data_IF_647397116960
#
_entry.id   IF_647397116960
#
_cell.length_a   1.000
_cell.length_b   1.000
_cell.length_c   1.000
_cell.angle_alpha   90.00
_cell.angle_beta   90.00
_cell.angle_gamma   90.00
#
_symmetry.space_group_name_H-M   'P 1'
#
loop_
_entity.id
_entity.type
_entity.pdbx_description
1 polymer ?
#
# COMPACT_ATOMS: atom_id res chain seq x y z
N UNK A 1 19.74 6.95 8.05
CA UNK A 1 17.92 7.85 8.08
C UNK A 1 18.26 8.43 7.43
N UNK A 2 17.15 8.17 5.79
CA UNK A 2 16.72 7.95 4.80
C UNK A 2 16.29 9.47 4.21
N UNK A 3 16.59 9.82 3.19
CA UNK A 3 16.19 11.08 2.13
C UNK A 3 15.37 10.33 1.73
N UNK A 4 13.77 10.87 2.06
CA UNK A 4 12.27 10.13 2.03
C UNK A 4 12.00 10.17 0.22
N UNK A 5 12.21 11.66 -0.22
CA UNK A 5 12.65 11.94 -1.55
C UNK A 5 12.67 11.16 -2.38
N UNK A 6 13.87 10.83 -2.37
CA UNK A 6 14.60 9.93 -3.08
C UNK A 6 14.05 8.71 -2.85
N UNK A 7 14.08 8.22 -1.92
CA UNK A 7 13.16 6.89 -1.76
C UNK A 7 11.98 6.82 -2.56
N UNK A 8 10.77 8.27 -2.47
CA UNK A 8 9.63 7.90 -3.70
C UNK A 8 9.90 8.25 -4.90
N UNK A 9 10.81 8.71 -5.28
CA UNK A 9 12.08 8.50 -6.58
C UNK A 9 12.11 7.37 -7.04
N UNK A 10 12.92 6.52 -6.23
CA UNK A 10 12.92 5.45 -6.77
C UNK A 10 12.07 4.27 -6.85
N UNK A 11 11.00 4.19 -6.13
CA UNK A 11 9.76 3.41 -5.83
C UNK A 11 8.89 3.72 -6.83
N UNK A 12 9.11 5.37 -7.33
CA UNK A 12 7.86 5.07 -8.41
C UNK A 12 8.66 4.82 -9.66
N UNK A 13 10.37 4.82 -10.25
CA UNK A 13 11.12 4.03 -11.07
C UNK A 13 10.64 2.24 -11.14
N UNK A 14 10.77 2.34 -9.67
CA UNK A 14 10.44 0.29 -9.57
C UNK A 14 9.17 -0.24 -9.95
N UNK A 15 8.21 1.24 -9.74
CA UNK A 15 6.56 0.48 -10.06
C UNK A 15 6.43 0.72 -11.86
N UNK A 16 7.09 1.55 -12.26
CA UNK A 16 7.27 1.92 -13.89
C UNK A 16 7.87 0.80 -14.69
N UNK A 17 8.87 -0.45 -13.82
CA UNK A 17 9.47 -1.64 -14.03
C UNK A 17 8.79 -2.53 -14.15
N UNK A 18 8.39 -2.85 -12.98
CA UNK A 18 7.08 -3.58 -12.91
C UNK A 18 5.71 -3.62 -13.36
N UNK A 19 5.58 -2.21 -13.86
CA UNK A 19 3.87 -2.15 -14.66
C UNK A 19 4.66 -2.58 -16.10
N UNK A 20 5.44 -2.15 -16.88
CA UNK A 20 6.05 -3.23 -17.72
C UNK A 20 5.83 -4.54 -18.19
N UNK A 21 6.24 -5.16 -17.53
CA UNK A 21 6.88 -6.79 -17.49
C UNK A 21 5.52 -6.47 -18.11
N UNK A 22 5.76 -8.09 -19.01
CA UNK A 22 4.63 -8.91 -19.22
C UNK A 22 4.04 -9.75 -18.36
N UNK A 23 3.16 -9.92 -18.42
CA UNK A 23 1.73 -11.18 -17.50
C UNK A 23 2.43 -12.32 -17.29
N UNK A 24 3.26 -12.75 -16.01
CA UNK A 24 3.40 -14.08 -15.81
C UNK A 24 3.03 -14.67 -14.44
N UNK A 25 2.60 -15.74 -14.52
CA UNK A 25 1.70 -16.59 -13.37
C UNK A 25 2.89 -17.97 -12.96
N UNK A 26 2.75 -17.68 -11.59
CA UNK A 26 2.61 -16.68 -10.82
C UNK A 26 4.00 -15.31 -10.96
N UNK A 27 3.49 -14.21 -10.76
CA UNK A 27 4.25 -12.94 -10.77
C UNK A 27 5.56 -13.51 -10.36
N UNK A 28 6.78 -12.68 -11.10
CA UNK A 28 8.24 -12.35 -11.06
C UNK A 28 8.12 -12.20 -10.01
N UNK A 29 7.60 -11.03 -9.15
CA UNK A 29 7.28 -10.76 -7.66
C UNK A 29 6.47 -10.32 -6.42
N UNK A 30 6.68 -11.40 -5.75
CA UNK A 30 5.44 -11.49 -4.62
C UNK A 30 4.69 -10.37 -3.79
N UNK A 31 5.26 -9.22 -3.86
CA UNK A 31 5.06 -8.16 -3.44
C UNK A 31 4.90 -6.81 -4.13
N UNK A 32 4.00 -6.20 -4.49
CA UNK A 32 3.72 -5.20 -5.08
C UNK A 32 4.63 -3.79 -4.14
N UNK A 33 4.99 -3.22 -5.42
CA UNK A 33 5.99 -2.31 -4.99
C UNK A 33 5.43 -1.15 -4.20
N UNK A 34 3.93 -0.73 -4.73
CA UNK A 34 3.09 -0.05 -4.34
C UNK A 34 2.80 0.37 -2.95
N UNK A 35 3.17 -1.09 -1.97
CA UNK A 35 2.98 -1.39 -0.39
C UNK A 35 4.20 -0.08 -0.27
N UNK A 36 4.98 -0.13 -0.77
CA UNK A 36 6.73 0.22 -0.13
C UNK A 36 6.80 1.68 -0.68
N UNK A 37 5.96 2.35 -1.41
CA UNK A 37 5.86 3.12 -2.29
C UNK A 37 4.76 3.99 -1.05
N UNK A 38 3.63 3.71 -0.97
CA UNK A 38 2.63 4.16 -0.05
C UNK A 38 3.53 3.80 1.59
N UNK A 39 3.64 3.13 2.29
CA UNK A 39 4.25 3.33 3.34
C UNK A 39 5.58 4.43 3.73
N UNK A 40 6.70 4.77 2.59
CA UNK A 40 7.01 6.01 2.54
C UNK A 40 6.15 7.46 2.19
N UNK A 41 5.81 7.33 1.25
CA UNK A 41 4.51 8.40 1.67
C UNK A 41 4.06 8.66 2.56
N UNK A 42 3.50 8.06 3.41
CA UNK A 42 2.97 7.97 4.87
C UNK A 42 3.46 8.34 5.80
N UNK A 43 5.52 7.96 5.68
CA UNK A 43 6.06 8.23 6.12
C UNK A 43 6.39 9.93 5.82
N UNK A 44 6.21 10.31 4.95
CA UNK A 44 6.71 11.65 4.29
C UNK A 44 5.23 12.94 4.53
N UNK A 45 4.05 12.07 5.62
CA UNK A 45 3.00 13.29 5.44
C UNK A 45 2.38 13.35 4.54
N UNK A 46 3.00 12.39 3.27
CA UNK A 46 1.94 12.76 1.81
C UNK A 46 0.83 11.64 1.52
N UNK A 47 0.01 12.13 2.84
CA UNK A 47 -1.33 10.83 2.88
C UNK A 47 -2.18 10.66 1.57
N UNK A 48 -2.51 11.67 0.82
CA UNK A 48 -3.20 11.71 -0.68
C UNK A 48 -2.87 11.19 -1.61
N UNK A 49 -1.38 11.20 -1.58
CA UNK A 49 -0.98 9.78 -2.81
C UNK A 49 -0.80 9.04 -2.48
N UNK A 50 -0.77 8.58 -0.65
CA UNK A 50 -0.07 7.13 -0.82
C UNK A 50 -1.75 6.47 -0.69
N UNK A 51 -3.51 7.51 -0.29
CA UNK A 51 -4.35 6.61 -0.92
C UNK A 51 -4.66 6.23 -2.32
N UNK A 52 -4.01 7.19 -3.61
CA UNK A 52 -4.12 6.79 -4.58
C UNK A 52 -3.14 6.05 -5.21
N UNK A 53 -2.16 5.71 -4.31
CA UNK A 53 -1.30 4.09 -4.61
C UNK A 53 -1.74 2.99 -4.01
N UNK A 54 -2.19 3.10 -3.00
CA UNK A 54 -3.26 1.93 -2.02
C UNK A 54 -4.50 1.69 -3.28
N UNK A 55 -4.72 2.25 -3.48
CA UNK A 55 -6.37 2.24 -4.66
C UNK A 55 -5.56 1.67 -5.51
N UNK A 56 -4.69 1.97 -6.44
CA UNK A 56 -4.22 1.60 -7.39
C UNK A 56 -3.95 0.29 -7.44
N UNK A 57 -3.42 0.12 -6.19
CA UNK A 57 -2.78 -1.43 -6.12
C UNK A 57 -4.41 -2.40 -5.71
N UNK A 58 -5.12 -1.95 -5.51
CA UNK A 58 -6.22 -3.03 -5.26
C UNK A 58 -6.87 -3.22 -6.10
N UNK A 59 -6.12 -2.54 -7.77
CA UNK A 59 -7.35 -2.65 -8.72
C UNK A 59 -6.79 -3.87 -9.51
N UNK A 60 -5.32 -4.51 -8.90
CA UNK A 60 -4.66 -5.62 -9.68
C UNK A 60 -5.09 -6.60 -8.25
N UNK A 61 -4.60 -6.28 -7.16
CA UNK A 61 -4.41 -7.22 -5.78
C UNK A 61 -5.54 -7.04 -5.32
N UNK A 62 -6.68 -7.55 -5.81
CA UNK A 62 -7.73 -7.18 -4.92
C UNK A 62 -7.92 -8.09 -3.84
N UNK A 63 -8.13 -7.85 -2.64
CA UNK A 63 -8.50 -8.20 -1.33
C UNK A 63 -6.59 -8.27 -0.79
N UNK A 64 -6.11 -7.48 -1.07
CA UNK A 64 -4.81 -7.44 -1.04
C UNK A 64 -4.50 -7.29 1.00
N UNK A 65 -5.04 -7.68 2.02
CA UNK A 65 -4.74 -7.37 4.01
C UNK A 65 -3.38 -5.88 3.49
N UNK A 66 -2.20 -6.22 3.49
CA UNK A 66 -1.72 -5.15 3.49
C UNK A 66 -1.34 -3.77 2.91
N UNK A 67 -2.10 -4.09 1.50
CA UNK A 67 -2.81 -3.09 0.86
C UNK A 67 -4.09 -2.23 1.67
N UNK A 68 -4.60 -3.01 1.71
CA UNK A 68 -6.04 -2.55 2.62
C UNK A 68 -5.72 -1.68 3.94
N UNK A 69 -4.91 -2.17 4.62
CA UNK A 69 -4.18 -1.70 6.32
C UNK A 69 -3.62 -0.45 5.56
N UNK A 70 -2.51 -0.02 4.16
CA UNK A 70 -2.31 0.92 4.36
C UNK A 70 -3.18 2.18 3.49
N UNK A 71 -4.24 1.85 3.18
CA UNK A 71 -5.50 2.57 2.71
C UNK A 71 -5.84 2.92 3.68
N UNK A 72 -6.34 2.43 4.40
CA UNK A 72 -6.93 2.72 6.38
C UNK A 72 -6.09 3.79 6.95
N UNK A 73 -4.44 3.52 7.26
CA UNK A 73 -3.70 4.93 7.58
C UNK A 73 -3.86 5.95 7.02
N UNK A 74 -4.30 6.35 5.92
CA UNK A 74 -4.00 6.89 4.61
C UNK A 74 -5.22 7.88 4.76
N UNK A 75 -6.44 7.32 4.97
CA UNK A 75 -7.63 7.82 4.97
C UNK A 75 -7.79 8.51 6.32
N UNK A 76 -7.17 7.72 7.69
CA UNK A 76 -7.27 8.52 9.14
C UNK A 76 -6.17 9.49 8.87
N UNK A 77 -4.91 9.43 8.38
CA UNK A 77 -4.09 10.64 8.60
C UNK A 77 -4.43 11.39 7.54
N UNK A 78 -5.43 11.29 6.44
CA UNK A 78 -6.33 12.67 6.52
C UNK A 78 -7.42 13.58 6.87
N UNK A 79 -7.75 12.71 7.82
CA UNK A 79 -8.93 12.69 8.51
C UNK A 79 -10.54 12.33 7.87
N UNK A 80 -10.20 11.69 7.21
CA UNK A 80 -11.40 10.73 6.52
C UNK A 80 -12.12 9.48 7.10
N UNK A 81 -12.64 10.03 8.34
CA UNK A 81 -13.02 9.05 9.46
C UNK A 81 -13.72 8.10 9.29
N UNK A 82 -15.12 8.54 8.26
CA UNK A 82 -16.08 7.17 7.80
C UNK A 82 -15.41 6.49 6.87
N UNK A 83 -14.79 6.83 5.84
CA UNK A 83 -13.86 5.60 4.86
C UNK A 83 -13.37 5.07 5.74
N UNK A 84 -11.98 5.44 6.07
CA UNK A 84 -11.26 4.88 7.49
C UNK A 84 -12.02 3.65 8.03
N UNK A 85 -12.82 4.07 8.85
CA UNK A 85 -13.71 2.85 9.43
C UNK A 85 -14.24 1.55 8.54
N UNK A 86 -14.44 1.87 7.13
CA UNK A 86 -15.27 0.91 6.54
C UNK A 86 -14.11 0.37 5.75
N UNK A 87 -12.84 0.64 5.83
CA UNK A 87 -11.21 0.48 5.04
C UNK A 87 -11.02 -0.92 6.13
N UNK A 88 -10.90 -0.31 7.34
CA UNK A 88 -10.65 -1.13 8.83
C UNK A 88 -11.04 -2.15 8.88
N UNK A 89 -12.42 -2.31 8.83
CA UNK A 89 -13.62 -3.27 9.05
C UNK A 89 -12.91 -4.02 7.30
N UNK A 90 -12.98 -3.92 6.46
CA UNK A 90 -12.53 -4.85 5.36
C UNK A 90 -11.00 -5.33 5.86
N UNK A 91 -10.52 -4.82 6.19
CA UNK A 91 -8.86 -5.11 6.37
C UNK A 91 -9.08 -6.02 7.84
N UNK A 92 -9.71 -5.91 8.70
CA UNK A 92 -10.13 -6.90 9.56
C UNK A 92 -10.76 -8.40 9.42
N UNK A 93 -11.55 -8.17 7.99
CA UNK A 93 -12.00 -9.51 7.34
C UNK A 93 -10.90 -10.01 7.20
N UNK A 94 -9.99 -9.13 5.90
CA UNK A 94 -9.28 -10.23 5.18
C UNK A 94 -8.09 -10.78 6.18
N UNK A 95 -7.45 -9.88 7.65
CA UNK A 95 -6.56 -10.45 8.53
C UNK A 95 -7.01 -11.42 9.45
N UNK A 96 -8.76 -11.78 9.16
CA UNK A 96 -8.64 -12.09 10.65
C UNK A 96 -8.53 -13.88 10.94
N UNK A 97 -7.75 -14.62 10.33
CA UNK A 97 -6.82 -15.54 10.14
C UNK A 97 -4.92 -15.62 10.32
N UNK A 98 -4.93 -14.26 10.19
CA UNK A 98 -3.62 -13.77 10.50
C UNK A 98 -2.74 -14.05 11.76
N UNK A 99 -1.52 -14.71 11.70
CA UNK A 99 -1.03 -15.13 12.88
C UNK A 99 0.07 -13.62 13.40
N UNK A 100 -0.35 -12.69 12.65
CA UNK A 100 0.99 -11.75 12.69
C UNK A 100 0.39 -10.52 12.66
N UNK A 101 0.37 -9.45 13.69
CA UNK A 101 -0.34 -8.35 13.12
C UNK A 101 0.65 -7.21 12.60
N UNK A 102 0.17 -6.15 11.86
CA UNK A 102 0.96 -5.43 10.99
C UNK A 102 0.81 -4.11 11.83
N UNK A 103 2.21 -3.20 11.46
CA UNK A 103 2.03 -1.69 11.83
C UNK A 103 1.71 -0.79 11.20
N UNK A 104 2.36 -1.49 9.50
CA UNK A 104 3.19 -0.52 8.61
C UNK A 104 2.57 -1.60 7.53
N UNK A 105 1.97 -1.20 5.73
CA UNK A 105 2.03 -1.83 4.93
C UNK A 105 2.89 -2.62 3.74
N UNK A 106 4.42 -2.99 4.61
CA UNK A 106 5.21 -3.64 4.04
C UNK A 106 6.08 -4.41 5.65
N UNK A 107 7.26 -5.10 5.39
CA UNK A 107 7.60 -6.16 6.03
C UNK A 107 9.09 -4.96 6.55
#
# INVERSE_FOLDING_TARGET
KGNLDAAIMHYNVAIQLQDSLNYTEPPDWSQSIRLYLGAVLLEAGRAAEAEAVYMKDLEWNQQNGWTTFGLYQALEAQGKTQEAIIVERQFQSFFRNADVEITRSRL
#
